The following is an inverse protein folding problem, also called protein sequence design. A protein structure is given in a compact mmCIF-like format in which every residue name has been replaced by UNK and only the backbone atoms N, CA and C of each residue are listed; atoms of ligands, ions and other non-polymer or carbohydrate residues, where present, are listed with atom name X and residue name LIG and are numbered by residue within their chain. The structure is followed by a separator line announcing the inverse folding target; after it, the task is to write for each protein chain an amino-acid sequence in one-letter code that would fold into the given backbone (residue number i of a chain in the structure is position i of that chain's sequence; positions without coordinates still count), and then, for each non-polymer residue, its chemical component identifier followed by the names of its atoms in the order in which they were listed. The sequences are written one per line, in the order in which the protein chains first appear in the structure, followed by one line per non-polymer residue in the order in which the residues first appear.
data_IF_982360849450
#
_entry.id   IF_982360849450
#
_cell.length_a   1.000
_cell.length_b   1.000
_cell.length_c   1.000
_cell.angle_alpha   90.00
_cell.angle_beta   90.00
_cell.angle_gamma   90.00
#
_symmetry.space_group_name_H-M   'P 1'
#
loop_
_entity.id
_entity.type
_entity.pdbx_description
1 polymer ?
#
# COMPACT_ATOMS: atom_id res chain seq x y z
N UNK A 1 -0.71 2.55 18.39
CA UNK A 1 -2.24 2.39 18.47
C UNK A 1 -2.56 1.35 19.24
N UNK A 2 -2.13 0.00 18.83
CA UNK A 2 -2.56 -1.71 19.44
C UNK A 2 -2.41 -1.50 20.83
N UNK A 3 -0.71 -0.65 21.37
CA UNK A 3 -0.24 -0.82 22.75
C UNK A 3 -1.05 0.03 23.27
N UNK A 4 -1.93 1.25 23.05
CA UNK A 4 -2.25 1.41 23.29
C UNK A 4 -3.68 1.66 24.04
N UNK A 5 -4.53 0.71 23.48
CA UNK A 5 -5.44 0.17 23.14
C UNK A 5 -4.95 -1.21 24.18
N UNK A 6 -4.43 -1.72 24.48
CA UNK A 6 -4.00 -2.45 25.22
C UNK A 6 -4.55 -3.91 24.80
N UNK A 7 -4.18 -3.77 23.70
CA UNK A 7 -4.62 -5.32 22.96
C UNK A 7 -3.43 -6.09 22.52
N UNK A 8 -3.14 -6.66 23.44
CA UNK A 8 -1.89 -8.23 23.75
C UNK A 8 -2.34 -9.03 23.08
N UNK A 9 -3.52 -9.82 22.77
CA UNK A 9 -3.58 -11.11 22.18
C UNK A 9 -4.72 -10.82 20.76
N UNK A 10 -4.09 -11.23 19.66
CA UNK A 10 -5.17 -11.87 18.76
C UNK A 10 -6.29 -12.85 18.88
N UNK A 11 -7.50 -12.73 18.87
CA UNK A 11 -8.31 -13.92 18.44
C UNK A 11 -8.59 -14.82 17.59
N UNK A 12 -7.36 -14.45 16.16
CA UNK A 12 -7.35 -15.07 14.84
C UNK A 12 -6.21 -15.35 14.73
N UNK A 13 -5.76 -16.15 13.78
CA UNK A 13 -4.65 -16.47 13.49
C UNK A 13 -3.74 -15.57 12.56
N UNK A 14 -2.46 -15.49 12.48
CA UNK A 14 -1.63 -14.45 11.43
C UNK A 14 -2.39 -14.76 10.00
N UNK A 15 -2.70 -13.93 9.15
CA UNK A 15 -3.10 -14.33 7.75
C UNK A 15 -1.95 -13.21 7.21
N UNK A 16 -1.37 -13.87 6.19
CA UNK A 16 -0.59 -13.41 5.47
C UNK A 16 -1.10 -13.83 3.61
N UNK A 17 -1.05 -12.63 3.14
CA UNK A 17 -1.45 -12.56 1.80
C UNK A 17 -0.27 -13.24 0.59
N UNK A 18 0.87 -13.58 0.99
CA UNK A 18 1.78 -13.92 0.04
C UNK A 18 2.40 -13.51 -1.31
N UNK A 19 1.93 -12.00 -1.11
CA UNK A 19 2.09 -11.39 -2.15
C UNK A 19 3.70 -10.81 -2.24
N UNK A 20 4.27 -10.82 -3.70
CA UNK A 20 5.57 -10.48 -4.07
C UNK A 20 5.78 -9.34 -2.90
N UNK A 21 7.14 -8.73 -3.02
CA UNK A 21 7.49 -7.47 -2.68
C UNK A 21 7.55 -6.64 -4.11
N UNK A 22 7.32 -5.67 -4.19
CA UNK A 22 7.83 -4.38 -4.96
C UNK A 22 8.85 -3.91 -5.11
N UNK A 23 10.17 -4.33 -5.72
CA UNK A 23 11.36 -3.27 -5.66
C UNK A 23 11.76 -2.60 -7.11
N UNK A 24 10.65 -2.67 -7.73
CA UNK A 24 10.89 -2.13 -9.32
C UNK A 24 10.90 -0.48 -9.26
N UNK A 25 10.83 0.06 -7.89
CA UNK A 25 10.65 1.78 -7.45
C UNK A 25 12.14 1.98 -7.40
N UNK A 26 12.98 2.95 -8.05
CA UNK A 26 14.48 3.64 -7.18
C UNK A 26 14.00 4.29 -6.05
N UNK A 27 12.87 4.67 -5.52
CA UNK A 27 12.70 5.38 -4.29
C UNK A 27 11.70 4.97 -3.36
N UNK A 28 10.94 4.14 -3.68
CA UNK A 28 10.52 2.72 -2.39
C UNK A 28 10.78 1.69 -2.47
N UNK A 29 10.27 0.90 -1.65
CA UNK A 29 9.96 -0.53 -1.82
C UNK A 29 8.82 -0.76 -0.82
N UNK A 30 7.70 -1.58 -1.71
CA UNK A 30 6.12 -1.74 -1.43
C UNK A 30 6.25 -2.76 -1.06
N UNK A 31 5.95 -3.06 0.20
CA UNK A 31 5.02 -4.84 0.91
C UNK A 31 3.60 -4.63 1.50
N UNK A 32 2.95 -4.93 0.21
CA UNK A 32 1.95 -4.84 -0.15
C UNK A 32 1.03 -6.52 1.56
N UNK A 33 1.83 -7.16 1.85
CA UNK A 33 1.54 -7.76 2.94
C UNK A 33 1.12 -7.17 4.14
N UNK A 34 1.69 -6.10 4.90
CA UNK A 34 1.53 -5.14 5.73
C UNK A 34 0.17 -4.24 5.41
N UNK A 35 -0.35 -3.66 4.25
CA UNK A 35 -1.30 -3.01 3.65
C UNK A 35 -2.31 -3.47 4.60
N UNK A 36 -3.16 -2.31 5.17
CA UNK A 36 -4.07 -2.24 5.66
C UNK A 36 -5.77 -1.90 4.82
N UNK A 37 -5.10 -1.46 3.77
CA UNK A 37 -6.04 -0.61 2.67
C UNK A 37 -6.79 0.63 2.83
N UNK A 38 -6.23 0.77 3.75
CA UNK A 38 -6.74 2.55 4.60
C UNK A 38 -6.85 3.64 3.18
N UNK A 39 -6.21 3.70 1.97
CA UNK A 39 -6.52 4.68 0.86
C UNK A 39 -5.42 5.65 1.06
N UNK A 40 -4.98 5.90 2.51
CA UNK A 40 -4.10 7.46 2.52
C UNK A 40 -3.04 7.61 1.20
N UNK A 41 -2.66 6.41 0.61
CA UNK A 41 -1.50 6.45 -0.07
C UNK A 41 -2.41 6.82 -1.40
N UNK A 42 -3.81 6.18 -1.41
CA UNK A 42 -3.80 6.83 -2.86
C UNK A 42 -4.79 8.03 -2.99
N UNK A 43 -5.25 8.55 -1.88
CA UNK A 43 -5.66 9.90 -1.70
C UNK A 43 -4.20 10.66 -1.86
N UNK A 44 -3.27 11.06 -1.05
CA UNK A 44 -2.62 11.96 -1.16
C UNK A 44 -1.78 11.90 -3.09
N UNK A 45 -1.70 10.53 -3.54
CA UNK A 45 -1.37 10.20 -5.37
C UNK A 45 -1.91 11.20 -5.61
N UNK A 46 -3.36 11.28 -5.86
CA UNK A 46 -4.24 11.90 -6.44
C UNK A 46 -5.03 13.03 -6.26
N UNK A 47 -4.82 13.39 -4.74
CA UNK A 47 -5.66 14.83 -4.22
C UNK A 47 -4.31 16.00 -4.35
N UNK A 48 -3.32 15.49 -3.80
CA UNK A 48 -1.51 16.10 -3.79
C UNK A 48 -0.64 16.04 -4.98
N UNK A 49 -0.82 15.07 -5.41
CA UNK A 49 0.48 15.11 -6.45
C UNK A 49 0.00 15.17 -7.76
N UNK A 50 -1.47 14.66 -7.51
CA UNK A 50 -2.47 14.48 -9.19
C UNK A 50 -1.80 13.75 -10.40
N UNK A 51 -1.12 12.63 -9.72
CA UNK A 51 -0.24 11.58 -10.67
C UNK A 51 -1.15 10.50 -10.90
N UNK A 52 -2.38 10.27 -9.67
CA UNK A 52 -3.33 9.02 -10.04
C UNK A 52 -2.12 7.90 -10.11
N UNK A 53 -1.02 7.89 -9.82
CA UNK A 53 -0.13 6.24 -9.69
C UNK A 53 -0.32 4.82 -9.51
N UNK A 54 -1.20 4.85 -8.12
CA UNK A 54 -2.00 3.59 -7.76
C UNK A 54 -3.68 4.26 -7.36
N UNK A 55 -3.96 2.93 -7.31
CA UNK A 55 -5.71 2.62 -7.13
C UNK A 55 -5.84 1.32 -6.44
N UNK A 56 -7.02 1.04 -5.37
CA UNK A 56 -7.51 0.00 -5.23
C UNK A 56 -8.03 -1.11 -6.68
N UNK A 57 -7.35 -2.48 -6.80
CA UNK A 57 -7.34 -3.40 -7.11
C UNK A 57 -7.88 -4.72 -6.81
N UNK A 58 -8.63 -5.65 -7.51
CA UNK A 58 -9.68 -6.67 -7.18
C UNK A 58 -10.28 -6.49 -6.07
N UNK A 59 -11.62 -7.30 -5.22
CA UNK A 59 -12.26 -7.37 -4.35
C UNK A 59 -12.43 -8.22 -2.98
N UNK A 60 -13.30 -7.56 -2.25
CA UNK A 60 -13.07 -8.12 -0.76
C UNK A 60 -11.86 -8.32 -0.01
N UNK A 61 -11.42 -9.45 0.03
CA UNK A 61 -10.04 -9.91 0.88
C UNK A 61 -8.80 -9.56 -0.35
N UNK A 62 -9.39 -10.12 -1.17
CA UNK A 62 -8.04 -9.58 -2.63
C UNK A 62 -8.06 -7.93 -2.56
N UNK A 63 -8.43 -7.68 -2.50
CA UNK A 63 -8.05 -5.87 -2.89
C UNK A 63 -6.69 -5.76 -2.09
N UNK A 64 -6.38 -5.30 -2.84
CA UNK A 64 -4.63 -4.69 -2.80
C UNK A 64 -4.52 -2.89 -3.68
N UNK A 65 -4.02 -1.88 -3.28
CA UNK A 65 -3.18 -1.06 -3.63
C UNK A 65 -2.08 -1.08 -4.80
N UNK A 66 -2.48 -0.96 -6.00
CA UNK A 66 -1.64 -1.28 -7.02
C UNK A 66 -1.58 -0.16 -8.13
N UNK A 67 -0.38 -0.28 -8.52
CA UNK A 67 -0.28 0.81 -10.21
C UNK A 67 -1.53 -0.14 -11.37
N UNK A 68 -1.38 0.43 -12.36
CA UNK A 68 -1.87 -0.11 -13.32
C UNK A 68 -1.69 -1.51 -13.62
N UNK A 69 -2.83 -2.70 -14.20
CA UNK A 69 -2.74 -4.15 -14.15
C UNK A 69 -1.30 -4.35 -14.76
N UNK A 70 -0.49 -5.30 -13.91
CA UNK A 70 0.98 -5.61 -14.51
C UNK A 70 1.96 -4.79 -14.79
N UNK A 71 1.87 -3.79 -13.67
CA UNK A 71 3.14 -2.72 -13.76
C UNK A 71 3.18 -2.79 -12.20
N UNK A 72 4.73 -2.68 -11.65
CA UNK A 72 5.36 -2.29 -11.22
C UNK A 72 5.27 -1.01 -10.42
N UNK A 73 6.10 -0.59 -9.59
CA UNK A 73 5.92 1.15 -8.88
C UNK A 73 6.66 1.93 -9.73
N UNK A 74 8.06 1.21 -10.18
CA UNK A 74 8.92 1.54 -10.96
C UNK A 74 8.75 1.84 -12.70
N UNK A 75 7.46 1.07 -13.19
CA UNK A 75 7.32 0.67 -14.48
C UNK A 75 6.06 1.63 -14.79
N UNK A 76 5.21 2.28 -13.54
CA UNK A 76 4.19 3.23 -13.76
C UNK A 76 4.45 4.38 -13.83
N UNK A 77 3.23 5.46 -14.18
CA UNK A 77 3.35 6.79 -13.86
C UNK A 77 4.12 7.63 -12.47
N UNK A 78 4.18 6.85 -11.66
CA UNK A 78 4.68 7.49 -10.53
C UNK A 78 5.96 8.30 -10.66
N UNK A 79 5.87 9.64 -10.50
CA UNK A 79 7.17 10.04 -10.02
C UNK A 79 8.15 10.72 -9.15
N UNK A 80 8.43 9.07 -8.50
CA UNK A 80 8.77 8.86 -6.96
C UNK A 80 9.03 9.99 -6.18
N UNK A 81 8.16 10.97 -5.77
CA UNK A 81 8.07 11.49 -4.76
C UNK A 81 7.76 11.21 -3.46
N UNK A 82 7.55 9.63 -3.15
CA UNK A 82 7.35 9.42 -2.08
C UNK A 82 6.88 9.66 -0.80
N UNK A 83 5.23 10.48 -1.28
CA UNK A 83 4.43 11.18 -0.40
C UNK A 83 3.57 9.64 0.09
N UNK A 84 3.37 8.71 -0.31
CA UNK A 84 2.67 7.55 -0.11
C UNK A 84 2.90 6.77 1.33
N UNK A 85 4.54 6.78 1.04
CA UNK A 85 5.13 6.67 2.62
C UNK A 85 5.14 7.22 3.72
N UNK A 86 5.08 8.40 3.46
CA UNK A 86 5.03 9.44 4.54
C UNK A 86 3.60 9.43 5.44
N UNK A 87 2.71 8.82 4.14
CA UNK A 87 1.46 8.73 4.98
C UNK A 87 0.74 7.39 4.87
N UNK A 88 1.58 6.79 4.90
CA UNK A 88 1.41 5.03 5.54
C UNK A 88 1.34 4.97 7.09
N UNK A 89 0.46 4.41 7.18
CA UNK A 89 0.18 4.49 8.79
C UNK A 89 0.86 2.64 9.42
N UNK A 90 1.44 2.24 8.44
CA UNK A 90 2.23 0.71 8.66
C UNK A 90 3.58 1.14 8.29
#
# INVERSE_FOLDING_TARGET
MAEQMEVRKLAYDWYDRGLPIDRSSKSIVRDMNKCIGCGRCIQVCKEIQTVEAIDFQGRGSHTIVSPAVGKGMGDSVCVNCGQCIVYCPV
#
